data_IF_081738419735
#
_entry.id   IF_081738419735
#
_cell.length_a   1.000
_cell.length_b   1.000
_cell.length_c   1.000
_cell.angle_alpha   90.00
_cell.angle_beta   90.00
_cell.angle_gamma   90.00
#
_symmetry.space_group_name_H-M   'P 1'
#
loop_
_entity.id
_entity.type
_entity.pdbx_description
1 polymer ?
#
# COMPACT_ATOMS: atom_id res chain seq x y z
N UNK A 1 14.94 -0.49 13.74
CA UNK A 1 14.09 0.32 13.56
C UNK A 1 12.70 -0.35 13.33
N UNK A 2 12.58 -0.59 12.25
CA UNK A 2 11.82 -1.78 11.72
C UNK A 2 11.25 -2.70 12.16
N UNK A 3 11.99 -3.75 12.71
CA UNK A 3 11.96 -4.82 14.00
C UNK A 3 11.26 -3.99 14.82
N UNK A 4 11.10 -2.77 15.73
CA UNK A 4 10.37 -2.58 16.71
C UNK A 4 9.01 -2.03 16.04
N UNK A 5 8.54 -1.74 14.74
CA UNK A 5 7.64 -1.56 13.97
C UNK A 5 6.41 -2.87 14.16
N UNK A 6 7.17 -3.89 13.49
CA UNK A 6 7.06 -5.53 13.53
C UNK A 6 6.28 -5.96 14.37
N UNK A 7 7.41 -5.72 15.88
CA UNK A 7 6.89 -6.17 17.07
C UNK A 7 5.30 -5.34 17.83
N UNK A 8 5.34 -4.12 16.93
CA UNK A 8 4.33 -3.10 17.73
C UNK A 8 3.24 -3.18 17.08
N UNK A 9 3.34 -3.75 15.38
CA UNK A 9 2.18 -4.09 14.47
C UNK A 9 1.40 -5.50 14.97
N UNK A 10 2.38 -6.63 15.65
CA UNK A 10 1.93 -7.80 16.12
C UNK A 10 1.01 -7.59 17.28
N UNK A 11 1.45 -7.10 18.30
CA UNK A 11 0.98 -6.41 19.33
C UNK A 11 -0.32 -6.01 19.12
N UNK A 12 -1.05 -4.64 18.31
CA UNK A 12 -1.73 -4.16 17.30
C UNK A 12 -2.85 -5.41 16.87
N UNK A 13 -2.34 -6.21 16.12
CA UNK A 13 -3.01 -7.34 15.65
C UNK A 13 -3.69 -7.97 16.61
N UNK A 14 -3.32 -8.79 18.05
CA UNK A 14 -3.64 -9.45 19.41
C UNK A 14 -4.19 -8.50 20.07
N UNK A 15 -3.79 -7.79 20.39
CA UNK A 15 -4.55 -6.74 21.66
C UNK A 15 -5.01 -4.91 20.77
N UNK A 16 -5.55 -4.66 20.03
CA UNK A 16 -6.04 -3.64 19.72
C UNK A 16 -6.09 -2.40 20.61
N UNK A 17 -5.88 -1.42 21.11
CA UNK A 17 -6.31 -0.48 21.57
C UNK A 17 -7.55 0.01 21.77
N UNK A 18 -8.40 0.57 22.29
CA UNK A 18 -10.02 1.23 22.24
C UNK A 18 -9.42 2.67 21.55
N UNK A 19 -10.15 2.74 20.32
CA UNK A 19 -10.11 4.03 19.56
C UNK A 19 -8.89 3.84 18.37
N UNK A 20 -8.59 2.63 18.57
CA UNK A 20 -7.37 2.49 17.34
C UNK A 20 -8.01 3.04 15.99
N UNK A 21 -9.24 2.72 15.55
CA UNK A 21 -9.52 2.96 14.59
C UNK A 21 -9.28 4.39 14.33
N UNK A 22 -10.28 5.51 14.92
CA UNK A 22 -10.37 6.97 15.04
C UNK A 22 -8.72 7.29 15.16
N UNK A 23 -7.63 7.01 15.94
CA UNK A 23 -6.68 7.14 15.69
C UNK A 23 -5.59 7.08 14.86
N UNK A 24 -5.78 5.96 13.93
CA UNK A 24 -5.50 5.55 12.55
C UNK A 24 -5.97 6.24 11.39
N UNK A 25 -7.26 6.74 11.70
CA UNK A 25 -8.01 7.68 10.12
C UNK A 25 -7.43 9.14 10.63
N UNK A 26 -7.23 9.64 12.36
CA UNK A 26 -6.60 10.80 12.20
C UNK A 26 -5.29 10.59 11.94
N UNK A 27 -4.63 10.27 12.31
CA UNK A 27 -2.85 9.99 11.97
C UNK A 27 -2.85 9.78 10.36
N UNK A 28 -3.24 9.02 9.55
CA UNK A 28 -3.16 8.91 8.21
C UNK A 28 -3.67 10.23 7.54
N UNK A 29 -4.89 11.17 7.85
CA UNK A 29 -4.50 12.85 7.48
C UNK A 29 -3.22 13.34 7.26
N UNK A 30 -3.06 13.01 8.69
CA UNK A 30 -1.93 13.94 8.59
C UNK A 30 -0.52 13.50 8.00
N UNK A 31 -0.11 12.14 7.68
CA UNK A 31 0.85 11.75 6.41
C UNK A 31 0.70 11.97 5.13
N UNK A 32 -0.74 11.98 4.56
CA UNK A 32 -1.09 12.19 3.46
C UNK A 32 -0.06 14.11 2.88
N UNK A 33 -0.52 14.51 4.19
CA UNK A 33 0.06 16.20 4.18
C UNK A 33 1.84 16.05 3.67
N UNK A 34 2.46 15.29 4.46
CA UNK A 34 3.90 14.98 4.70
C UNK A 34 4.68 13.88 3.17
N UNK A 35 3.49 13.18 2.55
CA UNK A 35 4.02 12.26 1.44
C UNK A 35 2.49 12.42 0.25
N UNK A 36 3.67 12.86 -0.56
CA UNK A 36 3.19 12.74 -1.94
C UNK A 36 3.64 11.52 -2.60
N UNK A 37 2.29 10.63 -3.02
CA UNK A 37 2.51 9.12 -3.26
C UNK A 37 3.15 9.32 -4.71
N UNK A 38 2.57 10.06 -5.57
CA UNK A 38 2.64 10.61 -6.57
C UNK A 38 4.42 10.65 -7.23
N UNK A 39 5.06 11.45 -6.43
CA UNK A 39 6.80 11.88 -6.72
C UNK A 39 7.41 10.52 -6.05
N UNK A 40 6.76 9.91 -5.42
CA UNK A 40 7.62 8.60 -4.95
C UNK A 40 7.67 7.61 -5.42
N UNK A 41 6.83 6.61 -6.37
CA UNK A 41 7.06 5.65 -7.40
C UNK A 41 7.68 4.67 -6.43
N UNK A 42 7.74 4.26 -4.97
CA UNK A 42 8.73 3.50 -4.52
C UNK A 42 7.57 2.00 -5.00
N UNK A 43 6.75 1.78 -4.75
CA UNK A 43 5.57 0.40 -4.96
C UNK A 43 5.79 0.14 -6.11
N UNK A 44 5.51 0.98 -7.71
CA UNK A 44 5.80 0.71 -8.35
C UNK A 44 7.03 0.54 -9.42
N UNK A 45 8.26 0.66 -8.36
CA UNK A 45 9.49 -0.07 -8.68
C UNK A 45 9.82 -1.74 -7.84
N UNK A 46 8.85 -1.93 -7.08
CA UNK A 46 9.28 -3.04 -5.99
C UNK A 46 8.40 -3.57 -5.81
N UNK A 47 7.44 -3.62 -6.56
CA UNK A 47 5.82 -4.46 -6.09
C UNK A 47 5.54 -4.56 -7.38
N UNK A 48 4.51 -5.59 -7.82
CA UNK A 48 3.66 -5.87 -8.58
C UNK A 48 2.14 -5.72 -7.88
N UNK A 49 0.99 -5.09 -8.47
CA UNK A 49 -0.21 -5.35 -8.50
C UNK A 49 -0.86 -6.72 -8.62
N UNK A 50 -2.00 -7.09 -8.11
CA UNK A 50 -2.86 -7.80 -9.00
C UNK A 50 -4.11 -7.12 -9.73
N UNK A 51 -4.00 -7.78 -10.90
CA UNK A 51 -5.04 -7.40 -11.98
C UNK A 51 -6.06 -8.41 -11.60
N UNK A 52 -7.46 -7.25 -11.38
CA UNK A 52 -8.39 -8.02 -11.71
C UNK A 52 -9.30 -7.98 -12.87
N UNK A 53 -10.49 -8.84 -13.26
CA UNK A 53 -10.93 -9.19 -14.63
C UNK A 53 -11.23 -7.63 -15.17
N UNK A 54 -11.98 -6.82 -14.00
CA UNK A 54 -12.66 -5.70 -14.25
C UNK A 54 -11.32 -4.59 -14.41
N UNK A 55 -10.13 -4.45 -13.72
CA UNK A 55 -9.15 -3.88 -14.68
C UNK A 55 -8.90 -4.07 -15.64
N UNK A 56 -8.34 -5.38 -15.87
CA UNK A 56 -8.13 -5.46 -17.59
C UNK A 56 -8.84 -5.13 -18.66
N UNK A 57 -9.98 -5.73 -18.11
CA UNK A 57 -11.46 -4.73 -19.34
C UNK A 57 -11.54 -3.52 -19.06
N UNK A 58 -10.90 -2.28 -18.29
CA UNK A 58 -11.14 -1.01 -17.97
C UNK A 58 -9.70 -0.51 -19.04
N UNK A 59 -8.37 -1.31 -18.88
CA UNK A 59 -6.89 -0.83 -19.31
C UNK A 59 -6.81 -1.46 -20.47
N UNK A 60 -7.08 -2.61 -20.93
CA UNK A 60 -7.47 -3.09 -22.25
C UNK A 60 -8.23 -2.23 -23.44
N UNK A 61 -9.39 -1.53 -23.24
CA UNK A 61 -10.41 -1.01 -23.76
C UNK A 61 -9.31 0.88 -23.81
N UNK A 62 -8.94 1.09 -23.06
CA UNK A 62 -8.06 2.67 -23.12
C UNK A 62 -7.09 2.12 -24.07
N UNK A 63 -6.57 1.12 -24.02
CA UNK A 63 -5.25 1.15 -25.00
C UNK A 63 -5.72 0.42 -26.32
N UNK A 64 -6.97 0.27 -26.59
CA UNK A 64 -7.80 -0.13 -28.01
C UNK A 64 -7.41 -1.58 -28.29
N UNK A 65 -7.38 -2.61 -26.84
CA UNK A 65 -6.65 -3.94 -27.40
C UNK A 65 -7.89 -4.74 -26.27
N UNK A 66 -8.01 -6.08 -26.95
CA UNK A 66 -8.74 -7.34 -26.11
C UNK A 66 -8.30 -7.54 -25.15
N UNK A 67 -8.90 -7.95 -24.43
CA UNK A 67 -8.57 -8.38 -22.55
C UNK A 67 -6.99 -9.73 -22.77
N UNK A 68 -7.20 -10.41 -24.15
CA UNK A 68 -5.92 -11.73 -23.88
C UNK A 68 -5.31 -10.75 -24.93
N UNK A 69 -5.19 -9.96 -25.42
CA UNK A 69 -4.02 -9.28 -25.90
C UNK A 69 -2.89 -8.33 -25.18
N UNK A 70 -3.84 -7.58 -24.34
CA UNK A 70 -3.36 -7.63 -22.75
C UNK A 70 -2.51 -8.03 -22.19
N UNK A 71 -3.14 -9.23 -21.40
CA UNK A 71 -2.83 -10.46 -20.77
C UNK A 71 -1.96 -10.70 -21.41
N UNK A 72 -1.29 -10.89 -22.64
CA UNK A 72 -0.25 -11.39 -23.66
C UNK A 72 0.61 -10.68 -24.20
N UNK A 73 0.41 -9.71 -24.08
CA UNK A 73 2.02 -8.14 -24.49
C UNK A 73 2.00 -7.49 -22.46
N UNK A 74 0.80 -7.25 -21.34
CA UNK A 74 2.14 -6.67 -20.14
C UNK A 74 1.56 -7.51 -18.55
N UNK A 75 0.86 -8.80 -18.93
CA UNK A 75 0.97 -9.66 -18.13
C UNK A 75 1.42 -10.88 -17.60
N UNK A 76 1.47 -11.01 -16.59
CA UNK A 76 2.04 -13.17 -16.39
C UNK A 76 0.89 -13.46 -15.53
N UNK A 77 0.90 -14.81 -15.88
CA UNK A 77 0.17 -15.26 -14.51
C UNK A 77 0.89 -15.96 -13.76
N UNK A 78 0.84 -15.72 -12.10
CA UNK A 78 1.71 -16.01 -11.34
C UNK A 78 0.93 -17.72 -11.10
N UNK A 79 2.16 -18.65 -10.95
CA UNK A 79 1.86 -19.69 -10.72
C UNK A 79 0.95 -20.54 -9.22
N UNK A 80 1.52 -19.71 -8.34
CA UNK A 80 1.03 -20.55 -7.02
C UNK A 80 -0.73 -19.95 -6.91
N UNK A 81 -1.03 -18.51 -7.52
CA UNK A 81 -2.04 -17.89 -7.08
C UNK A 81 -2.80 -18.35 -8.30
N UNK A 82 -2.83 -18.09 -9.11
CA UNK A 82 -3.34 -17.69 -10.73
C UNK A 82 -3.48 -16.40 -10.82
N UNK A 83 -3.23 -15.69 -10.08
CA UNK A 83 -3.26 -14.16 -10.59
C UNK A 83 -2.46 -13.50 -11.44
N UNK A 84 -2.85 -12.43 -11.77
CA UNK A 84 -2.19 -11.64 -13.28
C UNK A 84 -1.93 -10.60 -12.69
N UNK A 85 -0.22 -10.48 -12.33
CA UNK A 85 0.96 -9.62 -12.40
C UNK A 85 1.30 -9.12 -13.43
N UNK A 86 1.91 -7.47 -13.04
CA UNK A 86 2.86 -7.46 -14.57
C UNK A 86 4.02 -8.08 -14.56
N UNK A 87 4.45 -8.09 -15.81
CA UNK A 87 5.34 -8.77 -16.95
C UNK A 87 6.60 -8.15 -16.36
N UNK A 88 7.03 -7.32 -15.92
CA UNK A 88 8.38 -6.41 -15.40
C UNK A 88 8.15 -5.70 -14.96
N UNK A 89 9.35 -5.43 -13.36
CA UNK A 89 9.54 -4.47 -12.30
C UNK A 89 11.02 -4.11 -12.49
N UNK A 90 10.94 -2.91 -12.74
CA UNK A 90 10.01 -1.69 -12.20
C UNK A 90 8.48 -2.39 -12.95
N UNK A 91 7.40 -1.30 -12.59
CA UNK A 91 6.02 -1.75 -13.31
C UNK A 91 6.32 -0.83 -14.58
N UNK A 92 5.38 -1.75 -15.68
CA UNK A 92 6.05 -1.04 -17.11
C UNK A 92 5.25 -0.10 -17.21
N UNK A 93 4.07 0.31 -16.80
CA UNK A 93 3.61 1.85 -16.36
C UNK A 93 3.99 2.96 -15.66
N UNK A 94 5.36 2.74 -15.64
CA UNK A 94 5.73 3.73 -14.93
C UNK A 94 7.02 4.54 -15.58
N UNK A 95 7.27 5.50 -15.77
CA UNK A 95 8.02 6.62 -16.18
C UNK A 95 9.63 6.88 -14.73
N UNK A 96 10.57 5.82 -15.42
CA UNK A 96 11.18 6.64 -14.30
C UNK A 96 11.92 8.10 -14.03
N UNK A 97 11.85 8.64 -15.25
CA UNK A 97 12.35 10.10 -15.28
C UNK A 97 11.30 10.65 -14.15
N UNK A 98 9.91 10.56 -14.46
CA UNK A 98 9.51 11.36 -13.25
C UNK A 98 8.55 10.97 -12.18
N UNK A 99 8.74 9.62 -12.19
CA UNK A 99 7.96 8.49 -11.41
C UNK A 99 6.42 9.12 -11.69
N UNK A 100 6.17 8.99 -12.61
CA UNK A 100 4.29 8.94 -12.76
C UNK A 100 4.12 8.11 -13.65
N UNK A 101 2.94 7.21 -13.52
CA UNK A 101 2.11 6.22 -13.90
C UNK A 101 1.40 6.66 -14.91
N UNK A 102 1.84 6.01 -16.86
CA UNK A 102 0.82 6.27 -17.35
C UNK A 102 -0.36 5.76 -17.76
N UNK A 103 -1.17 5.19 -16.82
CA UNK A 103 -2.08 4.27 -16.67
C UNK A 103 -3.07 4.88 -14.88
N UNK A 104 -2.41 5.97 -14.59
CA UNK A 104 -2.55 6.56 -12.94
C UNK A 104 -3.97 6.46 -13.04
N UNK A 105 -5.40 7.76 -14.12
CA UNK A 105 -6.12 7.62 -13.85
C UNK A 105 -7.07 6.10 -13.75
N UNK A 106 -6.34 5.14 -14.64
CA UNK A 106 -7.57 3.38 -14.54
C UNK A 106 -6.76 2.79 -13.78
N UNK A 107 -6.06 3.10 -13.11
CA UNK A 107 -4.49 1.89 -12.26
C UNK A 107 -5.80 1.04 -11.71
N UNK A 108 -4.89 -0.45 -11.66
CA UNK A 108 -5.73 -1.55 -11.26
C UNK A 108 -6.62 -1.03 -9.71
N UNK A 109 -6.98 -1.54 -8.56
CA UNK A 109 -7.86 -1.41 -7.95
C UNK A 109 -6.91 -1.28 -6.89
N UNK A 110 -6.15 -2.75 -7.06
CA UNK A 110 -5.11 -2.77 -5.91
C UNK A 110 -4.08 -1.24 -5.80
N UNK A 111 -3.38 -0.91 -7.35
CA UNK A 111 -2.42 0.54 -6.93
C UNK A 111 -4.08 1.83 -6.65
N UNK A 112 -4.69 1.87 -6.67
CA UNK A 112 -5.69 2.68 -6.31
C UNK A 112 -5.66 2.57 -4.54
N UNK A 113 -5.97 1.66 -3.88
CA UNK A 113 -5.74 0.90 -2.48
C UNK A 113 -4.84 0.95 -1.85
N UNK A 114 -3.37 1.00 -2.82
CA UNK A 114 -2.22 1.11 -1.68
C UNK A 114 -2.40 2.40 -0.91
N UNK A 115 -1.33 2.38 0.20
CA UNK A 115 -0.86 1.11 0.86
C UNK A 115 -2.14 0.75 1.56
N UNK A 116 -3.17 0.91 1.81
CA UNK A 116 -4.50 0.28 2.21
C UNK A 116 -4.20 0.71 3.61
N UNK A 117 -3.61 2.07 3.98
CA UNK A 117 -3.97 2.50 5.15
C UNK A 117 -5.72 2.96 5.98
N UNK A 118 -6.59 3.23 5.11
CA UNK A 118 -8.33 3.11 5.83
C UNK A 118 -8.19 1.86 6.17
N UNK A 119 -7.88 0.84 6.03
CA UNK A 119 -8.05 -0.68 6.58
C UNK A 119 -7.62 -0.67 7.88
N UNK A 120 -8.86 -1.37 8.59
CA UNK A 120 -8.68 -1.99 9.86
C UNK A 120 -7.21 -2.61 9.77
N UNK A 121 -6.73 -2.06 11.11
CA UNK A 121 -5.49 -1.97 10.95
C UNK A 121 -5.08 -3.64 12.09
N UNK A 122 -5.99 -4.19 12.82
CA UNK A 122 -6.01 -5.31 13.02
C UNK A 122 -5.62 -6.52 11.94
N UNK A 123 -6.68 -6.11 10.88
CA UNK A 123 -6.95 -7.21 9.73
C UNK A 123 -5.82 -7.06 8.57
N UNK A 124 -4.79 -5.81 8.49
CA UNK A 124 -4.09 -5.67 7.43
C UNK A 124 -2.54 -5.38 8.81
N UNK A 125 -2.48 -5.71 9.55
CA UNK A 125 -1.32 -6.05 10.15
C UNK A 125 -0.19 -6.71 9.69
N UNK A 126 -0.28 -7.84 8.88
CA UNK A 126 0.48 -8.35 8.13
C UNK A 126 0.61 -7.27 6.74
N UNK A 127 -0.08 -6.94 6.32
CA UNK A 127 0.24 -5.86 4.94
C UNK A 127 1.34 -5.21 5.18
N UNK A 128 0.86 -4.38 6.39
CA UNK A 128 1.50 -3.31 7.41
C UNK A 128 3.17 -3.95 7.12
N UNK A 129 3.57 -4.73 8.09
CA UNK A 129 4.41 -5.12 8.57
C UNK A 129 5.42 -5.43 6.80
N UNK A 130 4.63 -5.61 5.97
CA UNK A 130 5.17 -5.79 4.23
C UNK A 130 5.58 -4.10 3.97
N UNK A 131 4.55 -3.27 4.17
CA UNK A 131 4.34 -2.20 3.52
C UNK A 131 5.72 -1.21 4.10
N UNK A 132 5.72 -1.27 5.18
CA UNK A 132 6.91 -0.54 6.51
C UNK A 132 8.46 -0.36 5.67
N UNK A 133 8.28 -2.02 4.73
CA UNK A 133 9.74 -1.91 4.17
C UNK A 133 10.10 -0.93 2.63
N UNK A 134 8.74 -0.83 2.13
CA UNK A 134 9.28 0.13 0.61
C UNK A 134 8.27 1.29 0.86
N UNK A 135 7.06 1.16 1.60
CA UNK A 135 6.26 2.50 1.53
C UNK A 135 6.56 3.45 2.52
N UNK A 136 6.60 4.98 2.06
CA UNK A 136 6.90 6.22 2.93
C UNK A 136 5.31 6.59 4.20
N UNK A 137 4.99 6.33 3.31
CA UNK A 137 3.48 6.72 4.40
C UNK A 137 3.01 5.26 4.96
N UNK A 138 3.01 3.99 4.90
CA UNK A 138 2.83 3.32 5.86
C UNK A 138 3.74 3.28 6.99
N UNK A 139 5.13 3.41 7.29
CA UNK A 139 6.32 3.92 7.85
C UNK A 139 6.17 4.96 8.80
N UNK A 140 6.06 6.19 8.37
CA UNK A 140 5.07 6.95 8.88
C UNK A 140 4.36 7.14 10.11
N UNK A 141 2.78 6.05 9.13
CA UNK A 141 2.33 6.07 9.93
C UNK A 141 1.77 5.26 11.13
N UNK A 142 2.61 3.72 10.79
CA UNK A 142 3.26 3.18 12.14
C UNK A 142 4.29 3.99 13.24
N UNK A 143 4.71 5.12 12.67
CA UNK A 143 5.95 5.55 13.49
C UNK A 143 5.19 6.19 14.81
N UNK A 144 3.93 7.36 13.68
CA UNK A 144 3.15 8.71 14.64
C UNK A 144 2.60 7.44 15.26
N UNK A 145 2.21 6.16 15.28
CA UNK A 145 1.17 5.56 16.27
C UNK A 145 1.67 4.90 16.95
N UNK A 146 2.78 4.44 17.13
CA UNK A 146 3.81 4.02 18.35
C UNK A 146 4.11 5.33 19.59
N UNK A 147 4.66 6.41 18.57
CA UNK A 147 5.19 7.87 19.57
C UNK A 147 3.39 8.15 20.11
N UNK A 148 2.39 8.18 19.54
CA UNK A 148 0.87 8.82 19.99
C UNK A 148 0.39 7.65 21.73
N UNK A 149 1.16 6.26 20.94
CA UNK A 149 0.33 5.55 21.88
C UNK A 149 1.37 5.07 23.21
N UNK A 150 2.57 5.57 23.12
CA UNK A 150 3.42 5.45 24.24
C UNK A 150 3.21 6.87 25.21
N UNK A 151 3.16 8.09 24.25
CA UNK A 151 2.78 8.91 24.91
C UNK A 151 1.87 8.99 26.24
N UNK A 152 0.81 8.70 25.37
CA UNK A 152 -0.50 8.46 26.29
C UNK A 152 -0.75 7.26 27.34
N UNK A 153 0.55 6.21 27.27
CA UNK A 153 0.55 4.75 28.28
C UNK A 153 1.69 5.72 29.58
N UNK A 154 2.07 6.96 29.03
CA UNK A 154 3.31 7.79 30.39
C UNK A 154 2.34 8.53 30.88
N UNK A 155 1.51 9.32 30.27
CA UNK A 155 0.35 9.93 30.83
C UNK A 155 -0.69 9.51 31.89
N UNK A 156 -1.17 8.52 31.19
CA UNK A 156 -1.85 7.38 32.25
C UNK A 156 -0.71 6.80 33.27
N UNK A 157 0.53 6.96 33.56
CA UNK A 157 1.12 6.43 34.76
C UNK A 157 1.34 7.36 35.33
N UNK A 158 1.57 8.66 35.29
CA UNK A 158 1.54 9.77 36.24
C UNK A 158 2.86 9.94 35.90
N UNK A 159 3.65 10.01 35.02
CA UNK A 159 5.31 10.23 34.54
C UNK A 159 5.00 11.55 34.05
#
# INVERSE_FOLDING_TARGET
RKGNFKRFLSRLEKDPPKGLKNLSANLEKEVWKEVDCLSCGNCCKTMTPTFTLMDMKRISAYFGQTVEEFKKKWLRKERGSGDWLNKTEPCQFLDLADNKCSIYEIRPADCGGFPHLPKKMKDYAHIHKQNIEYCPATYKLVEKMMMHLHEKKRMEKGD
#
